data_IF_914782506655
#
_entry.id   IF_914782506655
#
_cell.length_a   1.000
_cell.length_b   1.000
_cell.length_c   1.000
_cell.angle_alpha   90.00
_cell.angle_beta   90.00
_cell.angle_gamma   90.00
#
_symmetry.space_group_name_H-M   'P 1'
#
loop_
_entity.id
_entity.type
_entity.pdbx_description
1 polymer ?
#
# COMPACT_ATOMS: atom_id res chain seq x y z
N UNK A 1 -26.80 3.92 -6.57
CA UNK A 1 -26.57 3.95 -7.67
C UNK A 1 -26.33 2.40 -7.33
N UNK A 2 -27.04 1.20 -8.29
CA UNK A 2 -26.84 0.02 -8.14
C UNK A 2 -25.57 -0.10 -9.03
N UNK A 3 -24.50 -0.70 -8.41
CA UNK A 3 -23.38 -1.24 -9.26
C UNK A 3 -23.77 -2.40 -10.54
N UNK A 4 -23.20 -2.38 -11.55
CA UNK A 4 -23.42 -2.86 -13.04
C UNK A 4 -22.87 -4.81 -12.16
N UNK A 5 -23.55 -5.20 -13.55
CA UNK A 5 -23.59 -7.13 -13.28
C UNK A 5 -22.02 -7.63 -13.50
N UNK A 6 -20.91 -7.17 -13.11
CA UNK A 6 -19.91 -7.88 -13.64
C UNK A 6 -19.39 -8.97 -12.88
N UNK A 7 -19.64 -10.01 -13.83
CA UNK A 7 -19.40 -11.15 -13.13
C UNK A 7 -17.63 -11.74 -12.50
N UNK A 8 -17.32 -11.83 -11.49
CA UNK A 8 -16.13 -11.69 -10.62
C UNK A 8 -15.17 -12.78 -11.05
N UNK A 9 -14.24 -12.74 -12.19
CA UNK A 9 -12.99 -13.18 -12.29
C UNK A 9 -12.69 -12.02 -11.45
N UNK A 10 -11.20 -12.65 -10.74
CA UNK A 10 -9.72 -12.58 -9.95
C UNK A 10 -9.28 -11.53 -10.83
N UNK A 11 -9.38 -10.10 -11.12
CA UNK A 11 -8.40 -8.87 -11.53
C UNK A 11 -7.33 -9.35 -10.77
N UNK A 12 -6.28 -10.36 -10.27
CA UNK A 12 -5.60 -9.88 -9.65
C UNK A 12 -5.69 -10.12 -7.90
N UNK A 13 -4.94 -10.69 -6.98
CA UNK A 13 -4.90 -9.66 -5.54
C UNK A 13 -4.33 -8.04 -6.06
N UNK A 14 -5.31 -7.06 -6.08
CA UNK A 14 -4.64 -5.46 -6.39
C UNK A 14 -3.87 -5.15 -4.96
N UNK A 15 -2.78 -5.13 -5.04
CA UNK A 15 -2.03 -4.21 -3.58
C UNK A 15 -2.55 -3.24 -2.99
N UNK A 16 -3.57 -3.02 -2.37
CA UNK A 16 -3.56 -1.61 -1.21
C UNK A 16 -2.57 -1.53 -0.67
N UNK A 17 -1.30 -0.78 -1.48
CA UNK A 17 -0.31 -0.38 -0.35
C UNK A 17 -1.11 0.97 0.65
N UNK A 18 -1.90 0.41 1.73
CA UNK A 18 -2.59 1.23 2.88
C UNK A 18 -1.21 2.08 3.43
N UNK A 19 -1.44 2.99 3.53
CA UNK A 19 -0.89 3.77 4.74
C UNK A 19 -2.00 4.69 6.05
N UNK A 20 -3.54 4.58 5.68
CA UNK A 20 -4.14 4.70 6.60
C UNK A 20 -5.56 3.86 6.30
N UNK A 21 -6.59 4.25 7.24
CA UNK A 21 -8.00 3.37 7.23
C UNK A 21 -9.12 4.04 5.38
N UNK A 22 -8.61 4.77 4.96
CA UNK A 22 -9.09 5.61 3.78
C UNK A 22 -7.65 6.00 3.06
N UNK A 23 -6.85 5.71 2.64
CA UNK A 23 -5.87 6.16 1.95
C UNK A 23 -4.80 5.08 1.52
N UNK A 24 -4.28 4.70 0.49
CA UNK A 24 -3.45 4.13 -0.27
C UNK A 24 -2.87 4.62 -1.17
N UNK A 25 -1.71 3.82 -0.86
CA UNK A 25 -0.13 4.70 -2.38
C UNK A 25 -0.56 3.53 -3.37
N UNK A 26 -1.02 3.95 -4.15
CA UNK A 26 -1.71 3.39 -5.74
C UNK A 26 -1.92 4.64 -6.57
N UNK A 27 -2.17 3.99 -7.98
CA UNK A 27 -2.03 4.31 -9.20
C UNK A 27 -3.19 4.22 -9.35
N UNK A 28 -4.82 4.89 -9.33
CA UNK A 28 -6.09 4.36 -9.27
C UNK A 28 -6.47 3.78 -10.90
N UNK A 29 -5.92 3.86 -11.91
CA UNK A 29 -5.89 3.40 -13.33
C UNK A 29 -5.29 1.98 -13.55
N UNK A 30 -5.01 1.42 -12.42
CA UNK A 30 -4.88 -0.16 -12.26
C UNK A 30 -5.92 -0.70 -11.35
N UNK A 31 -6.61 -0.03 -11.00
CA UNK A 31 -7.81 -0.76 -10.29
C UNK A 31 -9.10 -0.33 -11.54
N UNK A 32 -9.79 -1.88 -11.03
CA UNK A 32 -11.12 -1.31 -11.74
C UNK A 32 -12.33 -0.06 -11.61
N UNK A 33 -12.34 0.43 -12.65
CA UNK A 33 -12.58 1.96 -12.77
C UNK A 33 -14.12 2.28 -11.62
N UNK A 34 -15.05 1.37 -11.88
CA UNK A 34 -16.18 1.45 -10.82
C UNK A 34 -15.41 1.26 -9.56
N UNK A 35 -15.12 0.01 -9.20
CA UNK A 35 -14.13 -0.02 -8.06
C UNK A 35 -13.79 1.59 -7.17
N UNK A 36 -12.71 2.04 -8.35
CA UNK A 36 -11.69 3.28 -7.85
C UNK A 36 -12.76 4.25 -7.70
N UNK A 37 -14.16 4.25 -8.27
CA UNK A 37 -14.88 5.71 -8.50
C UNK A 37 -15.77 5.32 -7.13
N UNK A 38 -16.40 4.35 -6.55
CA UNK A 38 -16.97 4.23 -5.33
C UNK A 38 -16.11 4.05 -4.17
N UNK A 39 -14.87 3.88 -4.60
CA UNK A 39 -13.89 3.90 -2.92
C UNK A 39 -13.91 5.29 -2.67
N UNK A 40 -14.10 5.87 -3.85
CA UNK A 40 -13.37 8.11 -3.60
C UNK A 40 -14.87 7.88 -2.81
N UNK A 41 -16.08 7.65 -3.48
CA UNK A 41 -17.62 8.33 -3.15
C UNK A 41 -17.76 7.78 -2.25
N UNK A 42 -18.02 6.63 -2.02
CA UNK A 42 -18.71 6.12 -0.74
C UNK A 42 -17.99 6.43 0.37
N UNK A 43 -16.41 5.95 0.56
CA UNK A 43 -15.46 5.83 1.75
C UNK A 43 -14.58 7.22 1.53
N UNK A 44 -14.89 7.99 1.17
CA UNK A 44 -13.88 9.15 1.35
C UNK A 44 -12.28 8.91 0.81
N UNK A 45 -12.29 7.73 -0.73
CA UNK A 45 -10.76 7.33 -0.20
C UNK A 45 -9.76 8.67 -0.91
N UNK A 46 -8.83 8.45 -0.31
CA UNK A 46 -7.42 8.95 -0.94
C UNK A 46 -6.67 7.93 -1.59
N UNK A 47 -6.24 8.36 -2.94
CA UNK A 47 -5.28 7.71 -3.71
C UNK A 47 -4.03 8.67 -3.56
N UNK A 48 -2.59 8.20 -3.64
CA UNK A 48 -1.52 8.98 -3.33
C UNK A 48 -0.92 8.16 -4.45
N UNK A 49 -0.48 9.00 -5.56
CA UNK A 49 -0.18 8.26 -7.05
C UNK A 49 1.32 8.39 -7.11
N UNK A 50 1.76 7.15 -6.82
CA UNK A 50 3.37 7.40 -6.90
C UNK A 50 3.96 7.56 -8.01
N UNK A 51 5.10 8.05 -7.96
CA UNK A 51 5.97 8.07 -9.69
C UNK A 51 6.13 6.77 -10.24
N UNK A 52 6.54 7.23 -11.11
CA UNK A 52 6.20 5.89 -12.16
C UNK A 52 7.65 4.93 -12.37
N UNK A 53 8.90 5.73 -11.25
CA UNK A 53 10.30 4.86 -11.36
C UNK A 53 9.92 4.29 -9.75
N UNK A 54 8.94 4.92 -9.08
CA UNK A 54 8.30 3.94 -8.03
C UNK A 54 7.52 2.54 -8.13
N UNK A 55 6.87 2.68 -9.27
CA UNK A 55 6.04 1.91 -9.64
C UNK A 55 6.51 0.23 -9.72
N UNK A 56 6.17 -0.73 -9.50
CA UNK A 56 7.13 -1.71 -9.78
C UNK A 56 5.75 -2.99 -10.22
N UNK A 57 5.97 -3.94 -10.95
CA UNK A 57 5.64 -5.62 -11.33
C UNK A 57 5.70 -5.96 -10.54
N UNK A 58 4.50 -6.90 -9.90
CA UNK A 58 4.13 -8.10 -9.18
C UNK A 58 4.53 -9.04 -9.84
N UNK A 59 5.04 -10.27 -8.86
CA UNK A 59 5.30 -11.75 -9.63
C UNK A 59 3.71 -12.12 -10.57
N UNK A 60 2.77 -11.61 -10.66
CA UNK A 60 1.91 -12.09 -11.11
C UNK A 60 1.36 -11.02 -12.46
N UNK A 61 2.30 -10.11 -12.49
CA UNK A 61 2.42 -8.95 -13.44
C UNK A 61 1.73 -7.68 -13.14
N UNK A 62 1.34 -7.32 -12.16
CA UNK A 62 0.05 -6.26 -12.05
C UNK A 62 1.50 -5.51 -11.18
N UNK A 63 0.98 -3.84 -11.84
CA UNK A 63 1.78 -2.73 -11.58
C UNK A 63 1.22 -2.25 -9.97
N UNK A 64 2.10 -2.23 -9.24
CA UNK A 64 1.73 -1.38 -7.43
C UNK A 64 3.01 -0.61 -7.49
N UNK A 65 2.14 0.35 -6.42
CA UNK A 65 3.39 1.27 -5.86
C UNK A 65 4.37 1.10 -5.15
N UNK A 66 4.84 1.45 -4.17
CA UNK A 66 6.21 1.02 -3.03
C UNK A 66 5.34 0.79 -2.27
N UNK A 67 6.03 -0.49 -1.45
CA UNK A 67 5.49 -1.35 -0.43
C UNK A 67 5.48 -0.38 0.86
N UNK A 68 4.56 -0.55 1.46
CA UNK A 68 4.50 0.42 2.54
C UNK A 68 4.90 -0.11 3.69
N UNK A 69 5.19 -1.84 4.01
CA UNK A 69 6.22 -2.02 5.40
C UNK A 69 5.03 -2.43 6.10
N UNK A 70 5.07 -1.81 7.07
CA UNK A 70 4.19 -2.53 8.12
C UNK A 70 2.96 -0.80 8.96
N UNK A 71 2.26 -0.76 8.77
CA UNK A 71 1.95 0.36 9.06
C UNK A 71 1.74 0.17 10.88
N UNK A 72 1.82 1.11 11.37
CA UNK A 72 2.55 1.59 12.81
C UNK A 72 0.83 2.50 13.14
N UNK A 73 1.09 3.48 12.77
CA UNK A 73 -0.33 4.59 13.20
C UNK A 73 -1.12 5.32 11.71
N UNK A 74 -1.86 6.18 11.78
CA UNK A 74 -2.38 6.91 10.31
C UNK A 74 -0.95 7.51 10.04
N UNK A 75 -0.57 7.11 8.37
CA UNK A 75 0.25 7.67 8.00
C UNK A 75 1.70 7.40 8.58
N UNK A 76 1.54 6.38 9.43
CA UNK A 76 3.55 6.33 9.74
C UNK A 76 3.46 4.55 9.49
N UNK A 77 4.80 4.58 8.66
CA UNK A 77 5.23 3.63 8.06
C UNK A 77 6.42 2.89 9.12
N UNK A 78 6.64 1.59 9.51
CA UNK A 78 8.20 1.38 9.72
C UNK A 78 8.45 0.25 8.12
N UNK A 79 9.25 0.71 8.05
CA UNK A 79 9.93 0.24 6.20
C UNK A 79 11.43 -0.45 7.06
N UNK A 80 12.14 -1.08 5.80
CA UNK A 80 13.44 -1.19 5.41
C UNK A 80 14.53 0.00 5.18
N UNK A 81 15.65 -0.26 5.52
CA UNK A 81 16.36 1.25 5.19
C UNK A 81 17.09 0.35 3.65
N UNK A 82 16.17 -0.22 2.80
CA UNK A 82 17.00 -1.42 1.44
C UNK A 82 16.48 0.00 0.52
N UNK A 83 15.31 0.70 0.88
CA UNK A 83 14.98 1.82 -0.88
C UNK A 83 14.54 3.14 -0.13
N UNK A 84 15.69 3.67 0.00
CA UNK A 84 16.06 5.03 0.74
C UNK A 84 15.14 6.15 -0.48
N UNK A 85 14.74 5.54 -1.63
CA UNK A 85 14.36 6.73 -2.51
C UNK A 85 12.98 6.30 -2.25
N UNK A 86 12.08 5.21 -1.71
CA UNK A 86 11.15 5.04 -1.53
C UNK A 86 10.46 5.93 -0.16
N UNK A 87 11.58 5.58 0.66
CA UNK A 87 11.56 6.54 1.96
C UNK A 87 11.16 7.67 1.72
N UNK A 88 11.93 8.27 1.17
CA UNK A 88 12.10 9.56 1.11
C UNK A 88 10.84 10.69 0.20
N UNK A 89 10.21 9.60 -0.42
CA UNK A 89 9.26 9.50 -1.10
C UNK A 89 7.57 9.99 -0.17
N UNK A 90 7.61 8.82 0.26
CA UNK A 90 6.84 8.81 1.23
C UNK A 90 6.63 9.81 2.31
N UNK A 91 7.96 10.50 2.99
CA UNK A 91 7.94 11.71 3.95
C UNK A 91 7.60 12.47 3.15
N UNK A 92 7.91 12.76 1.67
CA UNK A 92 7.45 14.25 1.19
C UNK A 92 5.65 14.36 0.66
N UNK A 93 5.21 12.64 0.93
CA UNK A 93 4.08 13.64 0.83
C UNK A 93 3.33 12.99 2.35
N UNK A 94 3.89 13.09 3.43
CA UNK A 94 3.58 13.41 4.83
C UNK A 94 2.90 12.11 5.58
N UNK A 95 3.76 11.10 4.87
CA UNK A 95 4.27 9.69 5.67
C UNK A 95 5.31 9.66 6.46
N UNK A 96 5.19 9.56 8.17
CA UNK A 96 6.35 9.42 8.81
C UNK A 96 6.87 8.11 8.71
N UNK A 97 8.38 8.17 8.69
CA UNK A 97 8.76 6.44 8.42
C UNK A 97 9.82 6.38 8.93
N UNK A 98 9.39 5.48 10.29
CA UNK A 98 11.07 4.32 11.29
C UNK A 98 11.34 3.20 10.15
N UNK A 99 12.71 3.42 9.66
CA UNK A 99 13.58 2.30 9.08
C UNK A 99 14.32 1.97 10.14
N UNK A 100 14.39 0.38 9.81
CA UNK A 100 15.10 -0.62 10.33
C UNK A 100 15.90 -1.14 9.16
N UNK A 101 16.93 -1.42 10.23
CA UNK A 101 18.19 -2.78 9.10
C UNK A 101 17.79 -3.92 9.45
N UNK A 102 17.34 -4.43 8.32
CA UNK A 102 17.01 -6.21 8.18
C UNK A 102 17.65 -7.10 7.12
N UNK A 103 19.76 -6.74 7.44
CA UNK A 103 20.06 -7.48 6.69
C UNK A 103 20.20 -8.81 6.45
N UNK A 104 18.98 -9.45 7.16
CA UNK A 104 19.00 -11.44 6.72
C UNK A 104 17.75 -11.29 5.93
N UNK A 105 16.90 -10.06 5.49
CA UNK A 105 15.61 -10.05 4.80
C UNK A 105 16.05 -9.40 3.45
N UNK A 106 16.10 -10.78 2.65
CA UNK A 106 16.49 -10.68 1.40
C UNK A 106 16.33 -11.26 0.34
N UNK A 107 16.23 -11.37 -0.92
CA UNK A 107 16.15 -12.25 -2.06
C UNK A 107 17.07 -13.13 -2.46
N UNK A 108 16.95 -14.34 -2.50
CA UNK A 108 16.30 -15.45 -2.80
C UNK A 108 15.95 -16.30 -1.31
N UNK A 109 16.43 -15.69 -0.20
CA UNK A 109 16.60 -16.56 1.13
C UNK A 109 15.20 -16.13 1.88
N UNK A 110 14.52 -14.45 1.75
CA UNK A 110 13.14 -15.13 1.63
C UNK A 110 12.44 -14.21 0.64
N UNK A 111 11.07 -14.67 0.84
CA UNK A 111 10.20 -14.15 -0.48
C UNK A 111 9.33 -12.80 0.26
N UNK A 112 9.47 -12.53 1.82
CA UNK A 112 8.43 -11.34 2.24
C UNK A 112 8.87 -10.49 2.44
N UNK A 113 8.39 -9.35 2.30
CA UNK A 113 8.42 -8.02 3.14
C UNK A 113 8.54 -8.12 4.54
N UNK A 114 9.25 -6.64 5.31
CA UNK A 114 8.63 -6.28 6.61
C UNK A 114 7.43 -6.88 6.93
N UNK A 115 6.14 -6.58 6.31
CA UNK A 115 4.83 -6.91 6.98
C UNK A 115 4.41 -8.09 7.01
N UNK A 116 5.63 -9.13 6.12
CA UNK A 116 5.21 -10.23 6.16
C UNK A 116 6.29 -11.51 7.49
N UNK A 117 7.32 -10.52 8.07
CA UNK A 117 7.50 -10.93 9.46
C UNK A 117 6.47 -10.65 10.74
N UNK A 118 5.27 -9.73 10.71
CA UNK A 118 4.44 -9.02 11.40
C UNK A 118 3.36 -9.78 11.51
N UNK A 119 2.71 -9.89 12.35
CA UNK A 119 1.02 -10.34 12.42
C UNK A 119 0.34 -9.12 13.98
N UNK A 120 -0.53 -7.96 13.23
CA UNK A 120 -1.00 -7.61 14.35
C UNK A 120 -1.76 -8.45 14.90
N UNK A 121 -1.40 -8.28 16.89
CA UNK A 121 -2.24 -9.13 17.57
C UNK A 121 -3.98 -7.95 17.64
N UNK A 122 -3.25 -6.87 18.05
CA UNK A 122 -3.99 -5.58 18.84
C UNK A 122 -3.62 -4.21 17.82
N UNK A 123 -4.30 -3.69 17.98
CA UNK A 123 -4.01 -2.07 17.22
C UNK A 123 -5.28 -0.93 17.97
N UNK A 124 -5.03 -0.20 18.63
CA UNK A 124 -6.02 0.49 19.11
C UNK A 124 -6.68 0.79 17.74
N UNK A 125 -8.24 1.59 18.40
CA UNK A 125 -8.76 2.21 17.39
C UNK A 125 -8.25 3.77 16.57
N UNK A 126 -7.96 3.79 15.12
CA UNK A 126 -7.66 4.98 14.53
C UNK A 126 -8.77 6.08 15.33
N UNK A 127 -8.36 7.44 15.54
CA UNK A 127 -9.10 8.23 15.85
C UNK A 127 -10.20 8.50 15.00
N UNK A 128 -11.57 8.82 15.94
CA UNK A 128 -12.21 9.56 14.84
C UNK A 128 -12.43 10.67 14.67
N UNK A 129 -12.51 11.44 13.93
CA UNK A 129 -12.67 12.63 13.55
C UNK A 129 -13.99 13.38 14.25
#
# INVERSE_FOLDING_TARGET
>A
MRFGPGYGTRKGTIHYSMVDRHTSVADPKFYDPYLAEWMRREMGWEFIVPPDDLISIDTRGFKKGPDCGVVLEPRKLLTTDQYPKATKWFESVGVEVVEVNISSLVRPRNSGSIHCCVGSLERDPEPCD
#
